data_IF_029736767600
#
_entry.id   IF_029736767600
#
_cell.length_a   1.000
_cell.length_b   1.000
_cell.length_c   1.000
_cell.angle_alpha   90.00
_cell.angle_beta   90.00
_cell.angle_gamma   90.00
#
_symmetry.space_group_name_H-M   'P 1'
#
loop_
_entity.id
_entity.type
_entity.pdbx_description
1 polymer ?
#
# COMPACT_ATOMS: atom_id res chain seq x y z
N UNK A 1 2.46 44.19 -20.34
CA UNK A 1 0.91 43.93 -20.98
C UNK A 1 0.74 42.40 -20.81
N UNK A 2 -0.69 42.02 -19.90
CA UNK A 2 -1.63 42.51 -19.30
C UNK A 2 -1.83 42.10 -18.03
N UNK A 3 -2.58 42.71 -16.97
CA UNK A 3 -3.35 41.91 -16.16
C UNK A 3 -4.70 41.86 -16.12
N UNK A 4 -5.16 40.70 -15.93
CA UNK A 4 -6.76 40.47 -15.56
C UNK A 4 -7.01 38.93 -14.51
N UNK A 5 -7.44 39.06 -13.43
CA UNK A 5 -8.56 39.14 -12.41
C UNK A 5 -9.51 38.49 -12.99
N UNK A 6 -10.18 37.31 -12.11
CA UNK A 6 -11.00 37.57 -11.08
C UNK A 6 -11.17 36.37 -10.68
N UNK A 7 -11.09 36.06 -8.99
CA UNK A 7 -11.63 35.87 -8.09
C UNK A 7 -12.82 35.12 -8.35
N UNK A 8 -13.19 33.66 -7.57
CA UNK A 8 -14.94 33.23 -7.14
C UNK A 8 -14.54 32.49 -6.14
N UNK A 9 -15.02 32.97 -4.86
CA UNK A 9 -15.20 32.52 -3.55
C UNK A 9 -16.86 32.17 -3.46
N UNK A 10 -16.71 30.79 -2.82
CA UNK A 10 -18.14 30.05 -2.78
C UNK A 10 -18.29 29.12 -1.27
N UNK A 11 -18.80 30.32 -0.37
CA UNK A 11 -19.05 30.26 1.07
C UNK A 11 -20.68 29.80 0.75
N UNK A 12 -21.09 28.52 1.46
CA UNK A 12 -21.85 27.51 1.76
C UNK A 12 -21.93 27.68 3.42
N UNK A 13 -22.98 28.29 4.11
CA UNK A 13 -23.47 28.37 5.18
C UNK A 13 -24.91 27.32 5.56
N UNK A 14 -25.19 27.14 6.71
CA UNK A 14 -26.39 26.68 7.47
C UNK A 14 -26.78 25.28 6.80
N UNK A 15 -27.28 24.52 7.74
CA UNK A 15 -27.86 24.32 8.54
C UNK A 15 -27.99 23.66 9.74
N UNK A 16 -28.51 23.79 10.68
CA UNK A 16 -28.66 23.16 12.27
C UNK A 16 -29.64 22.58 12.19
N UNK A 17 -29.46 21.71 13.61
CA UNK A 17 -30.89 21.25 14.06
C UNK A 17 -31.96 19.99 14.02
N UNK A 18 -32.04 18.73 14.67
CA UNK A 18 -32.94 18.64 15.54
C UNK A 18 -32.95 16.89 16.12
N UNK A 19 -33.23 16.65 17.44
CA UNK A 19 -33.19 15.96 18.09
C UNK A 19 -34.91 15.16 18.29
N UNK A 20 -34.99 13.90 18.16
CA UNK A 20 -35.96 13.28 19.28
C UNK A 20 -35.77 11.33 19.33
N UNK A 21 -34.98 11.33 20.49
CA UNK A 21 -36.08 10.72 21.86
C UNK A 21 -36.93 9.40 21.22
N UNK A 22 -36.47 8.41 21.66
CA UNK A 22 -37.09 7.08 21.73
C UNK A 22 -38.19 6.33 22.19
N UNK A 23 -38.30 5.43 21.69
CA UNK A 23 -39.69 4.22 21.64
C UNK A 23 -38.62 2.82 21.99
N UNK A 24 -39.29 2.52 23.44
CA UNK A 24 -38.57 1.20 23.98
C UNK A 24 -39.85 0.56 23.93
N UNK A 25 -40.69 -0.41 23.24
CA UNK A 25 -41.11 -1.63 23.81
C UNK A 25 -41.67 -2.74 22.97
N UNK A 26 -40.81 -3.98 24.16
CA UNK A 26 -42.25 -5.06 24.04
C UNK A 26 -41.44 -6.21 22.99
N UNK A 27 -41.00 -7.11 23.93
CA UNK A 27 -41.28 -9.08 23.09
C UNK A 27 -42.59 -9.15 22.96
N UNK A 28 -42.56 -10.34 22.10
CA UNK A 28 -43.22 -11.15 21.70
C UNK A 28 -42.63 -12.28 20.76
N UNK A 29 -42.81 -13.35 21.13
CA UNK A 29 -41.83 -14.78 20.01
C UNK A 29 -42.95 -15.69 19.43
N UNK A 30 -42.00 -16.21 18.89
CA UNK A 30 -42.57 -17.04 17.71
C UNK A 30 -42.72 -17.00 16.47
N UNK A 31 -41.63 -17.44 15.69
CA UNK A 31 -41.56 -18.37 14.83
C UNK A 31 -42.11 -18.53 13.37
N UNK A 32 -41.29 -18.14 12.08
CA UNK A 32 -41.65 -19.02 11.12
C UNK A 32 -40.79 -18.57 10.24
N UNK A 33 -39.85 -20.20 9.65
CA UNK A 33 -38.88 -20.06 8.49
C UNK A 33 -39.22 -19.34 7.10
N UNK A 34 -37.91 -18.37 7.22
CA UNK A 34 -38.04 -18.68 5.97
C UNK A 34 -36.32 -17.29 5.54
N UNK A 35 -35.49 -18.21 5.78
CA UNK A 35 -34.08 -18.33 5.50
C UNK A 35 -34.02 -17.39 4.36
N UNK A 36 -33.88 -16.23 3.88
CA UNK A 36 -34.05 -15.25 2.48
C UNK A 36 -32.71 -15.49 2.25
N UNK A 37 -32.37 -16.44 0.71
CA UNK A 37 -31.75 -16.32 -0.17
C UNK A 37 -30.78 -14.94 -0.29
N UNK A 38 -30.32 -14.30 0.37
CA UNK A 38 -29.37 -12.86 0.72
C UNK A 38 -28.71 -12.85 -0.83
N UNK A 39 -28.86 -12.55 -1.21
CA UNK A 39 -27.99 -12.13 -2.92
C UNK A 39 -26.59 -11.84 -2.35
N UNK A 40 -25.67 -12.67 -2.69
CA UNK A 40 -24.24 -12.41 -2.95
C UNK A 40 -24.41 -11.35 -4.43
N UNK A 41 -24.25 -9.99 -3.79
CA UNK A 41 -24.04 -9.38 -5.21
C UNK A 41 -22.54 -9.67 -5.19
N UNK A 42 -22.38 -10.03 -6.70
CA UNK A 42 -21.78 -10.45 -7.60
C UNK A 42 -20.98 -9.05 -7.40
N UNK A 43 -19.50 -9.15 -6.79
CA UNK A 43 -18.83 -7.82 -7.44
C UNK A 43 -18.45 -8.31 -8.39
N UNK A 44 -18.56 -7.48 -9.68
CA UNK A 44 -18.53 -7.87 -10.86
C UNK A 44 -16.77 -7.19 -10.98
N UNK A 45 -16.11 -8.26 -10.39
CA UNK A 45 -14.88 -7.50 -10.15
C UNK A 45 -13.89 -7.44 -11.71
N UNK A 46 -14.06 -6.47 -11.70
CA UNK A 46 -13.09 -5.67 -12.53
C UNK A 46 -11.27 -6.72 -12.58
N UNK A 47 -11.46 -6.95 -13.64
CA UNK A 47 -10.07 -7.80 -13.93
C UNK A 47 -8.43 -7.41 -13.35
N UNK A 48 -9.06 -6.39 -12.17
CA UNK A 48 -7.80 -5.73 -11.93
C UNK A 48 -6.58 -6.76 -11.68
N UNK A 49 -5.55 -6.25 -13.06
CA UNK A 49 -4.60 -7.49 -13.25
C UNK A 49 -3.36 -7.55 -11.81
N UNK A 50 -2.93 -8.07 -11.55
CA UNK A 50 -1.86 -8.65 -10.50
C UNK A 50 -1.18 -7.08 -10.30
N UNK A 51 -1.28 -7.20 -8.63
CA UNK A 51 -0.60 -5.75 -8.21
C UNK A 51 0.51 -5.40 -8.43
N UNK A 52 1.30 -4.56 -8.97
CA UNK A 52 2.86 -4.89 -9.48
C UNK A 52 3.71 -3.90 -8.15
N UNK A 53 3.69 -5.24 -6.97
CA UNK A 53 4.62 -5.24 -5.65
C UNK A 53 5.72 -5.86 -5.56
N UNK A 54 6.27 -5.19 -4.63
CA UNK A 54 7.82 -5.36 -4.11
C UNK A 54 7.44 -5.76 -2.85
N UNK A 55 7.74 -6.87 -1.74
CA UNK A 55 7.33 -7.33 -0.21
C UNK A 55 8.69 -7.49 0.29
N UNK A 56 9.19 -6.60 1.42
CA UNK A 56 10.34 -6.92 1.96
C UNK A 56 9.65 -7.37 3.07
N UNK A 57 9.90 -8.80 3.89
CA UNK A 57 10.02 -9.93 5.10
C UNK A 57 10.72 -9.41 5.84
N UNK A 58 10.03 -9.04 6.86
CA UNK A 58 11.08 -8.21 7.74
C UNK A 58 10.63 -9.63 9.85
N UNK A 59 11.86 -9.45 10.34
CA UNK A 59 11.58 -9.81 11.47
C UNK A 59 10.90 -8.92 12.72
N UNK A 60 11.23 -8.25 12.13
CA UNK A 60 9.83 -7.19 12.92
C UNK A 60 9.97 -5.85 12.32
N UNK A 61 8.61 -4.94 12.68
CA UNK A 61 8.06 -3.77 11.69
C UNK A 61 8.97 -2.91 11.54
N UNK A 62 9.47 -1.86 11.08
CA UNK A 62 10.69 -1.32 10.83
C UNK A 62 9.73 0.24 11.84
N UNK A 63 10.32 1.00 12.30
CA UNK A 63 9.99 2.52 12.65
C UNK A 63 10.16 3.50 11.14
N UNK A 64 9.22 3.84 10.67
CA UNK A 64 9.51 4.32 9.42
C UNK A 64 8.55 5.80 9.52
N UNK A 65 9.42 6.96 9.19
CA UNK A 65 9.16 8.64 9.22
C UNK A 65 9.34 8.85 8.00
N UNK A 66 8.41 9.63 7.57
CA UNK A 66 8.49 10.16 6.25
C UNK A 66 10.05 10.55 5.40
N UNK A 67 10.66 11.26 6.38
CA UNK A 67 11.78 11.79 6.11
C UNK A 67 13.20 10.63 6.06
N UNK A 68 12.41 9.53 6.90
CA UNK A 68 13.72 8.25 6.52
C UNK A 68 13.60 7.75 5.35
N UNK A 69 12.05 7.82 4.85
CA UNK A 69 11.54 7.36 3.41
C UNK A 69 12.55 8.57 2.53
N UNK A 70 11.82 9.98 2.42
CA UNK A 70 12.48 10.75 1.99
C UNK A 70 14.04 10.40 1.82
N UNK A 71 14.73 10.31 2.44
CA UNK A 71 16.17 9.64 2.27
C UNK A 71 16.47 8.57 1.41
N UNK A 72 15.25 7.63 1.63
CA UNK A 72 15.57 6.70 0.55
C UNK A 72 15.23 7.03 -0.83
N UNK A 73 14.39 7.52 -1.12
CA UNK A 73 13.94 8.18 -2.34
C UNK A 73 15.08 8.60 -2.79
N UNK A 74 15.75 9.60 -2.10
CA UNK A 74 16.61 10.33 -2.85
C UNK A 74 18.19 9.60 -2.95
N UNK A 75 18.38 8.80 -2.59
CA UNK A 75 19.40 7.55 -2.84
C UNK A 75 19.23 6.45 -3.54
N UNK A 76 17.79 5.94 -3.68
CA UNK A 76 17.08 5.19 -5.06
C UNK A 76 17.77 5.44 -6.08
N UNK A 77 16.60 6.69 -6.29
CA UNK A 77 16.12 7.64 -7.68
C UNK A 77 17.41 8.78 -7.72
N UNK A 78 17.82 9.29 -6.69
CA UNK A 78 18.60 10.99 -6.80
C UNK A 78 17.55 11.55 -7.07
N UNK A 79 16.68 11.64 -6.21
CA UNK A 79 15.57 12.69 -6.36
C UNK A 79 15.17 13.40 -4.80
N UNK A 80 15.07 14.06 -4.76
CA UNK A 80 14.22 15.34 -3.67
C UNK A 80 13.25 14.84 -3.68
N UNK A 81 12.49 14.87 -2.66
CA UNK A 81 11.24 14.52 -2.46
C UNK A 81 10.61 15.86 -1.23
N UNK A 82 9.50 16.12 -1.28
CA UNK A 82 9.02 16.78 0.14
C UNK A 82 8.31 15.92 0.85
N UNK A 83 8.31 16.62 2.21
CA UNK A 83 7.59 15.49 3.46
C UNK A 83 6.81 16.52 3.59
N UNK A 84 5.61 15.74 4.05
CA UNK A 84 4.49 15.99 4.85
C UNK A 84 3.29 16.81 3.89
N UNK A 85 2.84 17.48 4.46
CA UNK A 85 1.94 18.72 3.87
C UNK A 85 2.70 19.76 3.62
N UNK A 86 3.58 20.17 4.01
CA UNK A 86 4.52 21.06 3.76
C UNK A 86 3.94 22.01 2.91
N UNK A 87 3.87 23.04 2.89
CA UNK A 87 2.51 23.98 2.72
C UNK A 87 3.35 24.87 1.43
N UNK A 88 4.19 24.45 0.45
CA UNK A 88 4.24 24.45 -1.12
C UNK A 88 3.21 23.75 -1.91
N UNK A 89 2.07 24.37 -2.13
CA UNK A 89 0.85 23.96 -2.75
C UNK A 89 1.13 23.23 -4.15
N UNK A 90 2.43 23.65 -4.50
CA UNK A 90 2.73 22.70 -5.91
C UNK A 90 3.70 22.16 -5.97
N UNK A 91 3.95 21.04 -4.78
CA UNK A 91 5.07 20.49 -4.84
C UNK A 91 3.81 19.06 -5.56
N UNK A 92 5.16 18.35 -6.60
CA UNK A 92 4.64 17.67 -7.38
C UNK A 92 5.02 16.19 -7.20
N UNK A 93 6.32 16.07 -6.23
CA UNK A 93 7.20 15.39 -5.50
C UNK A 93 6.81 15.07 -3.90
N UNK A 94 6.56 14.43 -3.15
CA UNK A 94 5.88 13.94 -2.08
C UNK A 94 6.46 12.49 -1.89
N UNK A 95 6.03 12.97 0.08
CA UNK A 95 6.17 11.51 0.88
C UNK A 95 4.97 12.01 2.03
N UNK A 96 3.85 11.18 2.38
CA UNK A 96 3.23 11.66 3.59
C UNK A 96 2.76 10.21 4.12
N UNK A 97 2.49 10.33 5.45
CA UNK A 97 1.82 9.22 5.96
C UNK A 97 0.15 9.32 5.89
N UNK A 98 -0.14 7.90 5.32
CA UNK A 98 -1.62 7.72 5.38
C UNK A 98 -1.84 6.72 5.93
N UNK A 99 -2.89 6.26 6.05
CA UNK A 99 -3.47 5.27 6.55
C UNK A 99 -2.49 4.21 7.36
N UNK A 100 -2.39 2.60 6.89
CA UNK A 100 -1.39 2.10 7.59
C UNK A 100 0.13 1.67 7.02
N UNK A 101 0.62 2.90 6.17
CA UNK A 101 1.53 3.19 5.62
C UNK A 101 2.21 4.62 5.15
N UNK A 102 2.54 5.11 4.04
CA UNK A 102 2.70 5.91 3.37
C UNK A 102 2.33 5.45 1.76
N UNK A 103 2.06 7.12 1.38
CA UNK A 103 1.78 7.36 -0.07
C UNK A 103 3.05 8.34 -0.60
N UNK A 104 3.57 7.68 -1.77
CA UNK A 104 4.72 8.50 -2.25
C UNK A 104 4.27 8.45 -3.79
N UNK A 105 4.92 9.98 -4.10
CA UNK A 105 4.57 10.33 -5.40
C UNK A 105 6.02 11.00 -5.84
N UNK A 106 6.90 10.35 -6.77
CA UNK A 106 7.76 10.69 -7.45
C UNK A 106 7.94 10.65 -8.64
N UNK A 107 8.03 12.08 -9.34
CA UNK A 107 7.74 11.75 -10.83
C UNK A 107 6.38 11.47 -11.34
N UNK A 108 6.82 10.59 -12.75
CA UNK A 108 5.58 9.74 -12.95
C UNK A 108 5.54 8.30 -12.08
N UNK A 109 5.87 8.31 -11.09
CA UNK A 109 5.88 7.31 -9.75
C UNK A 109 4.58 7.51 -9.07
N UNK A 110 4.01 6.50 -9.20
CA UNK A 110 3.23 6.99 -7.54
C UNK A 110 2.55 5.19 -7.15
N UNK A 111 3.13 5.38 -5.57
CA UNK A 111 3.17 3.79 -4.95
C UNK A 111 3.03 4.20 -3.67
N UNK A 112 2.11 3.16 -3.03
CA UNK A 112 1.46 2.85 -1.82
C UNK A 112 2.96 2.45 -1.11
N UNK A 113 3.21 3.01 0.54
CA UNK A 113 3.71 1.66 1.37
C UNK A 113 2.92 1.12 2.05
N UNK A 114 3.03 -0.08 2.78
CA UNK A 114 1.94 -0.54 3.23
C UNK A 114 2.98 -1.12 4.81
N UNK A 115 2.44 -1.45 5.65
CA UNK A 115 3.16 -1.76 6.48
C UNK A 115 2.34 -2.41 7.26
N UNK A 116 2.37 -3.74 7.53
CA UNK A 116 1.81 -4.76 8.18
C UNK A 116 2.48 -5.82 9.32
N UNK A 117 1.63 -6.30 10.70
CA UNK A 117 2.12 -7.36 11.34
C UNK A 117 1.16 -8.75 11.49
N UNK A 118 1.05 -9.21 9.90
CA UNK A 118 -0.09 -10.44 9.74
C UNK A 118 0.97 -11.14 8.87
N UNK A 119 0.83 -12.19 8.48
CA UNK A 119 0.99 -13.20 7.28
C UNK A 119 0.93 -12.16 6.22
N UNK A 120 1.92 -12.15 5.53
CA UNK A 120 1.41 -12.00 4.08
C UNK A 120 0.61 -12.29 2.90
N UNK A 121 0.78 -13.77 3.37
CA UNK A 121 0.10 -15.13 2.10
C UNK A 121 -0.93 -15.52 3.15
N UNK A 122 -2.00 -16.23 2.44
CA UNK A 122 -3.43 -16.68 3.60
C UNK A 122 -2.35 -18.34 3.85
N UNK A 123 -3.12 -19.03 4.82
CA UNK A 123 -2.43 -20.35 4.96
C UNK A 123 -2.51 -21.39 3.17
N UNK A 124 -3.56 -21.02 2.96
CA UNK A 124 -4.04 -21.86 1.26
C UNK A 124 -2.87 -21.33 0.41
N UNK A 125 -2.29 -20.09 0.10
CA UNK A 125 -1.57 -19.87 -0.82
C UNK A 125 -0.27 -19.98 -0.77
N UNK A 126 0.17 -20.20 0.61
CA UNK A 126 1.42 -20.92 1.32
C UNK A 126 1.77 -22.97 1.08
N UNK A 127 0.56 -23.36 0.88
CA UNK A 127 0.58 -24.57 0.21
C UNK A 127 0.70 -24.60 -1.62
N UNK A 128 0.68 -23.89 -2.10
CA UNK A 128 1.34 -23.24 -3.54
C UNK A 128 2.76 -23.39 -3.84
N UNK A 129 3.39 -22.93 -2.34
CA UNK A 129 4.90 -22.47 -2.41
C UNK A 129 5.70 -23.73 -1.97
N UNK A 130 5.87 -24.16 -3.25
CA UNK A 130 6.90 -25.87 -3.34
C UNK A 130 7.94 -25.54 -2.43
N UNK A 131 8.86 -24.92 -2.04
CA UNK A 131 10.22 -24.60 -1.78
C UNK A 131 9.48 -24.85 -0.02
N UNK A 132 10.10 -26.15 0.79
CA UNK A 132 10.03 -26.07 2.48
C UNK A 132 10.57 -24.60 3.25
N UNK A 133 11.44 -24.48 2.98
CA UNK A 133 12.86 -23.63 3.30
C UNK A 133 11.80 -22.07 3.18
N UNK A 134 11.63 -21.89 2.08
CA UNK A 134 10.53 -20.18 1.92
C UNK A 134 9.41 -20.84 2.55
N UNK A 135 8.27 -21.69 2.07
CA UNK A 135 7.14 -21.72 2.77
C UNK A 135 7.26 -21.13 4.72
N UNK A 136 8.28 -21.93 5.23
CA UNK A 136 8.67 -21.90 6.83
C UNK A 136 9.03 -20.59 6.52
N UNK A 137 9.85 -19.81 5.78
CA UNK A 137 9.86 -18.24 6.30
C UNK A 137 9.27 -17.53 6.13
N UNK A 138 7.73 -17.90 5.20
CA UNK A 138 6.73 -17.04 4.70
C UNK A 138 5.51 -17.57 6.29
N UNK A 139 6.08 -18.60 6.55
CA UNK A 139 4.85 -19.01 7.80
C UNK A 139 5.60 -18.00 8.77
N UNK A 140 6.75 -18.14 9.87
CA UNK A 140 7.40 -17.48 10.27
C UNK A 140 7.30 -16.34 10.60
N UNK A 141 7.28 -15.20 9.21
CA UNK A 141 7.63 -13.72 9.79
C UNK A 141 6.43 -13.41 9.30
N UNK A 142 5.99 -12.79 9.86
CA UNK A 142 4.65 -11.66 10.27
C UNK A 142 4.72 -10.44 10.08
N UNK A 143 5.67 -10.21 10.22
CA UNK A 143 6.28 -8.26 9.66
C UNK A 143 6.72 -8.55 8.43
N UNK A 144 5.74 -7.33 7.83
CA UNK A 144 6.15 -7.11 6.17
C UNK A 144 6.46 -5.53 5.99
N UNK A 145 6.80 -5.02 5.14
CA UNK A 145 6.56 -3.50 4.17
C UNK A 145 6.35 -4.13 2.14
N UNK A 146 5.60 -3.68 2.05
CA UNK A 146 5.07 -3.72 0.75
C UNK A 146 5.40 -2.43 0.09
N UNK A 147 5.85 -1.91 -1.29
CA UNK A 147 5.88 -0.92 -2.21
C UNK A 147 5.03 -1.16 -3.38
N UNK A 148 3.89 -0.60 -3.48
CA UNK A 148 2.89 -1.55 -4.17
C UNK A 148 2.40 0.28 -5.34
N UNK A 149 2.37 -0.37 -6.80
CA UNK A 149 2.58 0.58 -7.46
C UNK A 149 0.93 0.83 -7.44
N UNK A 150 0.49 2.11 -7.79
CA UNK A 150 -0.93 1.87 -7.97
C UNK A 150 -1.14 3.22 -9.42
N UNK A 151 -2.29 3.07 -9.46
CA UNK A 151 -2.87 3.70 -10.69
C UNK A 151 -2.68 2.71 -12.25
N UNK A 152 -3.41 3.30 -12.85
CA UNK A 152 -3.33 2.62 -14.37
C UNK A 152 -2.51 1.62 -14.90
N UNK A 153 -1.10 0.86 -14.44
CA UNK A 153 0.08 0.78 -14.37
C UNK A 153 -0.20 -0.53 -15.43
N UNK A 154 -1.18 -1.34 -14.85
CA UNK A 154 -1.63 -2.32 -15.58
C UNK A 154 -1.41 -2.88 -17.11
N UNK A 155 -2.40 -1.23 -17.30
CA UNK A 155 -3.05 -1.24 -18.67
C UNK A 155 -1.54 -0.61 -19.55
N UNK A 156 -1.15 -0.02 -18.70
CA UNK A 156 0.44 0.31 -19.69
C UNK A 156 0.97 -0.34 -20.74
N UNK A 157 2.02 0.11 -21.24
CA UNK A 157 2.95 -0.92 -22.28
C UNK A 157 3.63 -1.92 -21.56
N UNK A 158 4.22 -3.23 -21.59
CA UNK A 158 5.10 -4.47 -20.75
C UNK A 158 6.09 -3.48 -20.47
N UNK A 159 7.16 -2.74 -21.23
CA UNK A 159 8.31 -1.67 -21.22
C UNK A 159 7.83 -0.88 -19.73
N UNK A 160 7.28 0.14 -20.18
CA UNK A 160 6.67 1.04 -18.89
C UNK A 160 6.36 0.24 -17.96
N UNK A 161 5.70 -1.07 -17.46
CA UNK A 161 5.53 -1.98 -16.66
C UNK A 161 7.02 -1.90 -15.85
N UNK A 162 7.63 -2.72 -16.90
CA UNK A 162 8.93 -3.08 -16.26
C UNK A 162 9.77 -2.03 -15.65
N UNK A 163 9.86 -0.71 -16.50
CA UNK A 163 10.12 0.69 -15.89
C UNK A 163 9.88 0.86 -14.59
N UNK A 164 8.85 0.91 -14.26
CA UNK A 164 7.78 1.01 -13.15
C UNK A 164 8.29 0.20 -12.08
N UNK A 165 8.55 -1.25 -12.43
CA UNK A 165 8.43 -2.28 -11.37
C UNK A 165 10.34 -2.63 -11.26
N UNK A 166 11.23 -1.83 -11.69
CA UNK A 166 12.78 -1.60 -11.58
C UNK A 166 12.78 -0.50 -10.67
N UNK A 167 11.83 0.27 -10.80
CA UNK A 167 11.99 1.97 -9.99
C UNK A 167 11.75 1.29 -8.31
N UNK A 168 10.55 0.57 -8.72
CA UNK A 168 10.34 0.19 -6.91
C UNK A 168 11.49 -0.56 -6.70
N UNK A 169 11.86 -1.58 -7.42
CA UNK A 169 13.07 -2.54 -6.75
C UNK A 169 14.30 -2.08 -6.19
N UNK A 170 14.52 -0.50 -6.87
CA UNK A 170 15.66 -0.06 -6.37
C UNK A 170 15.62 0.56 -5.18
N UNK A 171 13.97 1.44 -4.98
CA UNK A 171 13.59 1.81 -3.52
C UNK A 171 13.52 0.80 -2.68
N UNK A 172 12.93 -0.65 -2.92
CA UNK A 172 13.00 -1.93 -1.90
C UNK A 172 14.80 -2.15 -1.40
N UNK A 173 15.36 -1.95 -2.57
CA UNK A 173 17.08 -2.25 -2.17
C UNK A 173 17.62 -0.91 -1.36
N UNK A 174 17.29 -0.06 -1.38
CA UNK A 174 18.14 0.92 -0.40
C UNK A 174 17.16 0.79 1.09
N UNK A 175 16.09 0.40 1.18
CA UNK A 175 15.02 -0.51 2.21
C UNK A 175 15.61 -1.79 2.99
N UNK A 176 16.50 -2.31 2.11
CA UNK A 176 16.45 -3.70 3.02
C UNK A 176 17.86 -3.41 3.88
N UNK A 177 17.88 -4.28 5.16
CA UNK A 177 18.88 -3.56 6.37
C UNK A 177 18.55 -5.42 6.98
N UNK A 178 19.06 -5.13 8.19
CA UNK A 178 19.31 -6.58 8.95
C UNK A 178 18.26 -7.19 9.57
N UNK A 179 17.36 -6.56 8.81
CA UNK A 179 16.17 -6.94 10.02
C UNK A 179 15.30 -7.53 8.09
N UNK A 180 15.57 -6.84 7.27
CA UNK A 180 15.00 -7.88 6.15
C UNK A 180 15.53 -9.35 6.20
N UNK A 181 14.22 -10.41 6.13
CA UNK A 181 14.66 -11.89 5.54
C UNK A 181 14.46 -12.42 4.61
N UNK A 182 14.09 -11.78 3.77
CA UNK A 182 13.48 -11.92 2.24
C UNK A 182 12.72 -10.86 1.50
N UNK A 183 12.59 -11.27 0.40
CA UNK A 183 11.70 -10.11 -0.94
C UNK A 183 11.53 -11.14 -1.42
N UNK A 184 9.44 -10.48 -1.57
CA UNK A 184 8.79 -11.63 -2.45
C UNK A 184 8.16 -10.31 -3.70
N UNK A 185 8.49 -11.33 -4.96
CA UNK A 185 7.84 -10.54 -5.86
C UNK A 185 6.26 -11.04 -5.90
N UNK A 186 4.80 -10.60 -6.25
CA UNK A 186 3.94 -11.30 -6.19
C UNK A 186 3.73 -12.02 -7.20
N UNK A 187 4.23 -10.70 -8.34
CA UNK A 187 3.83 -10.98 -10.06
C UNK A 187 4.30 -12.11 -10.26
N UNK A 188 5.08 -12.06 -9.68
CA UNK A 188 6.31 -13.47 -10.67
C UNK A 188 6.50 -14.81 -9.25
N UNK A 189 5.58 -14.49 -8.47
CA UNK A 189 5.40 -15.87 -7.30
C UNK A 189 6.96 -16.45 -7.29
N UNK A 190 7.71 -14.87 -6.74
CA UNK A 190 9.35 -15.46 -7.23
C UNK A 190 9.64 -14.65 -5.31
N UNK A 191 10.25 -15.74 -4.34
CA UNK A 191 10.92 -15.04 -3.41
C UNK A 191 12.23 -15.29 -3.36
N UNK A 192 12.50 -14.48 -2.69
CA UNK A 192 14.75 -14.26 -2.92
C UNK A 192 14.93 -14.20 -1.12
N UNK A 193 14.59 -15.44 -0.76
CA UNK A 193 15.64 -15.28 0.68
C UNK A 193 17.08 -14.38 1.11
N UNK A 194 16.86 -13.59 1.85
CA UNK A 194 17.60 -12.64 2.45
C UNK A 194 19.14 -13.53 3.25
N UNK A 195 19.95 -14.12 3.24
CA UNK A 195 21.06 -14.08 3.86
C UNK A 195 21.98 -12.78 4.38
N UNK A 196 22.62 -13.17 5.67
CA UNK A 196 23.31 -12.14 6.41
C UNK A 196 24.42 -11.50 5.49
N UNK A 197 25.20 -12.52 4.88
CA UNK A 197 26.38 -12.37 3.70
C UNK A 197 25.94 -11.56 2.88
N UNK A 198 24.58 -11.81 2.28
CA UNK A 198 24.27 -10.73 0.96
C UNK A 198 23.85 -8.97 1.46
N UNK A 199 23.63 -9.02 2.91
CA UNK A 199 23.07 -7.62 3.44
C UNK A 199 25.12 -7.07 3.88
N UNK A 200 25.55 -7.92 4.33
CA UNK A 200 27.24 -7.45 4.42
C UNK A 200 27.78 -6.77 3.18
N UNK A 201 27.40 -7.79 2.05
CA UNK A 201 28.35 -7.38 0.53
C UNK A 201 27.32 -6.07 -0.01
N UNK A 202 26.35 -5.23 0.03
CA UNK A 202 25.62 -4.33 -0.35
C UNK A 202 25.95 -2.76 0.59
#
# INVERSE_FOLDING_TARGET
>A
MARFFLLLLGLFFLSSSAMSSVGLTSLAVADEAKSSKKAAAADEGEDDGPLLSVVLLQKKLPTLSEKSIAGSIEKAWKQKVSIGDDKKKDATDFVVKGGPGFIIQCQDTFCMMILASKPYLEAYELEEVQELRTRKMLQENKAWLSLDLVGEISEKPAAEQDAAMTRIIRLAAEMVDKNTVGVLLPSENIVLPISDEVITAM
#
